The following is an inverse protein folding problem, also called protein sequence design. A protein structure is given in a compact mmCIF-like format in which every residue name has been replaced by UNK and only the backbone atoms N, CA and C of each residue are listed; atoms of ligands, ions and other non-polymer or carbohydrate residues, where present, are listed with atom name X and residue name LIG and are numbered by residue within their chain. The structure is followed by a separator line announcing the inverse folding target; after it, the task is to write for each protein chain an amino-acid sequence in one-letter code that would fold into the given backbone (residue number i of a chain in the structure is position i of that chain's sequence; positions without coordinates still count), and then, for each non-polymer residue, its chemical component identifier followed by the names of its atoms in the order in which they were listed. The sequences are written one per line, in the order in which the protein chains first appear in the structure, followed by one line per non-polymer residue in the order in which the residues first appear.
data_IF_411181293490
#
_entry.id   IF_411181293490
#
_cell.length_a   1.000
_cell.length_b   1.000
_cell.length_c   1.000
_cell.angle_alpha   90.00
_cell.angle_beta   90.00
_cell.angle_gamma   90.00
#
_symmetry.space_group_name_H-M   'P 1'
#
loop_
_entity.id
_entity.type
_entity.pdbx_description
1 polymer ?
#
# COMPACT_ATOMS: atom_id res chain seq x y z
N UNK A 1 -29.98 -7.24 24.23
CA UNK A 1 -29.05 -7.90 23.84
C UNK A 1 -28.55 -7.47 22.66
N UNK A 2 -27.22 -7.14 22.76
CA UNK A 2 -26.30 -6.49 21.32
C UNK A 2 -26.74 -7.14 20.28
N UNK A 3 -27.24 -6.61 18.87
CA UNK A 3 -27.65 -7.14 18.00
C UNK A 3 -26.40 -7.82 17.02
N UNK A 4 -26.20 -8.57 16.40
CA UNK A 4 -25.24 -8.42 15.37
C UNK A 4 -24.91 -7.36 14.62
N UNK A 5 -25.32 -6.95 14.27
CA UNK A 5 -24.94 -5.23 13.79
C UNK A 5 -24.05 -4.21 14.49
N UNK A 6 -24.08 -4.25 15.83
CA UNK A 6 -23.40 -3.81 16.86
C UNK A 6 -22.28 -4.46 17.10
N UNK A 7 -21.83 -5.43 16.79
CA UNK A 7 -20.76 -6.41 17.04
C UNK A 7 -19.60 -6.18 15.72
N UNK A 8 -20.20 -5.98 14.61
CA UNK A 8 -19.61 -6.05 13.54
C UNK A 8 -19.24 -4.72 13.55
N UNK A 9 -20.04 -3.45 13.63
CA UNK A 9 -19.71 -2.18 13.83
C UNK A 9 -18.64 -1.71 14.98
N UNK A 10 -18.47 -2.40 16.14
CA UNK A 10 -17.24 -2.58 16.92
C UNK A 10 -15.93 -2.90 16.48
N UNK A 11 -16.12 -4.14 15.59
CA UNK A 11 -14.81 -4.83 15.24
C UNK A 11 -14.25 -3.72 13.95
N UNK A 12 -14.52 -3.35 13.05
CA UNK A 12 -14.68 -1.99 12.20
C UNK A 12 -14.02 -0.94 12.58
N UNK A 13 -14.15 -0.44 13.54
CA UNK A 13 -13.94 0.97 14.68
C UNK A 13 -12.37 0.15 14.70
N UNK A 14 -12.57 -0.76 15.89
CA UNK A 14 -11.31 -1.30 16.46
C UNK A 14 -10.25 -1.41 15.76
N UNK A 15 -10.68 -2.31 14.24
CA UNK A 15 -9.63 -2.11 12.83
C UNK A 15 -9.20 -0.99 12.43
N UNK A 16 -10.27 -0.03 12.19
CA UNK A 16 -9.53 1.54 12.01
C UNK A 16 -8.80 2.07 12.89
N UNK A 17 -9.08 2.32 14.04
CA UNK A 17 -7.78 2.63 15.48
C UNK A 17 -6.86 1.52 15.17
N UNK A 18 -6.64 0.39 15.17
CA UNK A 18 -5.49 -0.18 14.88
C UNK A 18 -4.64 0.34 14.05
N UNK A 19 -5.23 0.46 12.63
CA UNK A 19 -4.65 1.23 11.63
C UNK A 19 -3.55 2.17 11.74
N UNK A 20 -5.01 3.57 12.50
CA UNK A 20 -4.52 4.71 13.08
C UNK A 20 -3.33 4.75 13.64
N UNK A 21 -3.21 3.78 14.89
CA UNK A 21 -1.48 3.66 15.31
C UNK A 21 -1.03 3.26 14.64
N UNK A 22 -0.84 2.17 13.84
CA UNK A 22 0.09 2.02 13.25
C UNK A 22 0.56 2.62 12.09
N UNK A 23 0.29 3.56 11.31
CA UNK A 23 0.17 4.38 10.43
C UNK A 23 -0.35 5.79 10.62
N UNK A 24 -0.49 6.53 11.60
CA UNK A 24 -0.68 7.61 11.57
C UNK A 24 -0.60 8.85 11.03
N UNK A 25 0.40 8.72 9.75
CA UNK A 25 0.35 9.97 9.09
C UNK A 25 0.12 9.18 7.22
N UNK A 26 -0.86 8.07 7.37
CA UNK A 26 -1.13 7.57 6.17
C UNK A 26 -2.08 8.82 4.89
N UNK A 27 -2.43 9.61 5.89
CA UNK A 27 -4.03 10.54 4.82
C UNK A 27 -2.82 11.33 4.47
N UNK A 28 -1.43 11.65 4.97
CA UNK A 28 -0.31 12.68 4.48
C UNK A 28 0.38 12.01 3.52
N UNK A 29 0.43 10.79 3.60
CA UNK A 29 1.36 9.76 2.20
C UNK A 29 1.05 10.65 0.88
N UNK A 30 -0.37 10.68 0.24
CA UNK A 30 0.07 11.22 -0.89
C UNK A 30 0.22 12.95 -0.86
N UNK A 31 0.25 13.48 -0.11
CA UNK A 31 0.79 14.90 -0.23
C UNK A 31 2.76 14.50 -0.03
N UNK A 32 3.29 14.08 0.17
CA UNK A 32 4.57 13.85 0.57
C UNK A 32 5.22 13.08 -0.61
N UNK A 33 4.68 12.62 -1.96
CA UNK A 33 4.70 11.78 -2.92
C UNK A 33 4.47 12.91 -4.41
N UNK A 34 3.70 13.69 -3.73
CA UNK A 34 3.44 14.37 -5.02
C UNK A 34 4.24 15.37 -5.67
N UNK A 35 4.37 15.45 -6.91
CA UNK A 35 5.26 16.39 -7.60
C UNK A 35 4.38 17.29 -7.71
N UNK A 36 2.96 17.82 -7.93
CA UNK A 36 2.43 18.63 -8.35
C UNK A 36 0.72 18.19 -8.05
N UNK A 37 -0.12 18.71 -7.49
CA UNK A 37 -1.58 18.86 -7.29
C UNK A 37 -2.29 17.86 -7.85
N UNK A 38 -2.05 17.47 -9.17
CA UNK A 38 -2.93 16.41 -10.11
C UNK A 38 -2.09 15.02 -9.56
N UNK A 39 -1.13 15.05 -8.70
CA UNK A 39 -0.60 13.45 -8.45
C UNK A 39 -1.41 12.92 -7.03
N UNK A 40 -2.05 14.13 -6.16
CA UNK A 40 -2.56 14.10 -5.43
C UNK A 40 -4.14 12.91 -5.55
N UNK A 41 -4.19 12.54 -6.72
CA UNK A 41 -5.61 11.95 -6.83
C UNK A 41 -5.26 10.16 -6.84
N UNK A 42 -4.33 10.25 -7.70
CA UNK A 42 -3.94 9.12 -7.92
C UNK A 42 -2.90 8.53 -6.19
N UNK A 43 -2.66 9.22 -5.73
CA UNK A 43 -2.01 9.27 -4.19
C UNK A 43 -2.93 8.35 -3.58
N UNK A 44 -4.10 9.28 -3.55
CA UNK A 44 -5.38 8.91 -2.35
C UNK A 44 -5.42 7.55 -3.02
N UNK A 45 -6.13 7.08 -4.47
CA UNK A 45 -6.24 6.00 -5.03
C UNK A 45 -5.46 4.60 -4.44
N UNK A 46 -3.81 5.06 -4.75
CA UNK A 46 -2.79 3.58 -4.06
C UNK A 46 -3.15 4.13 -2.57
N UNK A 47 -3.64 4.84 -1.83
CA UNK A 47 -3.45 4.63 -0.84
C UNK A 47 -4.95 3.78 -0.33
N UNK A 48 -6.53 4.04 -0.65
CA UNK A 48 -7.08 3.33 -0.75
C UNK A 48 -6.53 1.61 -1.03
N UNK A 49 -5.86 1.43 -2.02
CA UNK A 49 -5.44 0.04 -2.39
C UNK A 49 -4.45 -1.17 -1.21
N UNK A 50 -3.69 0.22 -0.74
CA UNK A 50 -2.86 -0.36 0.38
C UNK A 50 -3.64 -0.48 1.92
N UNK A 51 -4.82 0.19 2.09
CA UNK A 51 -5.32 -0.34 3.41
C UNK A 51 -5.49 -1.67 3.54
N UNK A 52 -6.29 -2.36 2.95
CA UNK A 52 -6.62 -3.59 3.33
C UNK A 52 -5.26 -4.38 3.50
N UNK A 53 -4.27 -4.46 2.64
CA UNK A 53 -3.02 -5.10 2.81
C UNK A 53 -2.14 -4.72 4.52
N UNK A 54 -2.67 -3.17 4.35
CA UNK A 54 -2.15 -2.95 5.93
C UNK A 54 -3.02 -3.46 7.12
N UNK A 55 -3.81 -3.64 7.13
CA UNK A 55 -4.86 -4.46 8.04
C UNK A 55 -4.67 -6.41 8.25
N UNK A 56 -4.65 -6.74 6.65
CA UNK A 56 -3.88 -7.93 6.65
C UNK A 56 -2.39 -8.09 7.78
N UNK A 57 -1.37 -7.38 7.16
CA UNK A 57 -0.12 -6.94 8.24
C UNK A 57 -0.39 -6.99 9.43
N UNK A 58 -1.59 -6.15 10.14
CA UNK A 58 -1.76 -6.45 11.59
C UNK A 58 -2.50 -7.83 12.31
N UNK A 59 -2.79 -8.72 11.26
CA UNK A 59 -3.32 -9.68 11.44
C UNK A 59 -2.44 -10.52 11.53
N UNK A 60 -1.22 -10.51 11.02
CA UNK A 60 0.06 -11.57 10.71
C UNK A 60 0.87 -11.87 12.21
N UNK A 61 0.24 -10.95 13.68
CA UNK A 61 1.06 -10.66 14.48
C UNK A 61 2.75 -10.32 14.28
N UNK A 62 3.07 -9.91 13.07
CA UNK A 62 4.98 -10.02 13.02
C UNK A 62 4.88 -8.52 14.02
N UNK A 63 6.38 -8.66 14.14
CA UNK A 63 6.92 -8.07 15.15
C UNK A 63 6.73 -6.18 14.63
N UNK A 64 7.01 -5.72 15.46
CA UNK A 64 6.96 -4.03 15.93
C UNK A 64 7.85 -3.29 14.28
N UNK A 65 9.15 -4.11 14.64
CA UNK A 65 10.06 -3.84 13.50
C UNK A 65 10.02 -4.03 12.43
N UNK A 66 9.34 -5.54 12.09
CA UNK A 66 9.07 -5.81 10.75
C UNK A 66 8.31 -5.14 10.12
N UNK A 67 6.62 -4.87 10.85
CA UNK A 67 5.84 -4.06 10.61
C UNK A 67 6.09 -2.13 10.38
N UNK A 68 7.11 -1.84 10.50
CA UNK A 68 7.57 -0.49 10.20
C UNK A 68 8.23 -0.32 8.95
N UNK A 69 9.04 -1.61 9.16
CA UNK A 69 9.67 -2.22 7.44
C UNK A 69 8.52 -1.69 6.07
N UNK A 70 7.64 -3.01 6.44
CA UNK A 70 6.76 -3.08 5.73
C UNK A 70 5.84 -1.79 5.09
N UNK A 71 5.68 -1.03 6.29
CA UNK A 71 4.80 0.19 6.28
C UNK A 71 5.99 1.42 5.45
N UNK A 72 6.72 1.44 5.66
CA UNK A 72 8.23 2.07 5.11
C UNK A 72 8.51 1.92 3.84
N UNK A 73 8.37 0.44 3.12
CA UNK A 73 8.88 -0.24 2.08
C UNK A 73 7.27 0.51 1.34
N UNK A 74 6.14 0.38 1.60
CA UNK A 74 5.08 0.73 0.82
C UNK A 74 4.87 1.95 0.65
N UNK A 75 5.49 3.08 1.23
CA UNK A 75 5.58 4.22 1.79
C UNK A 75 6.06 4.56 0.52
N UNK A 76 7.35 3.66 0.09
CA UNK A 76 8.56 3.74 -0.78
C UNK A 76 7.68 3.44 -2.33
N UNK A 77 7.09 2.31 -2.34
CA UNK A 77 6.67 2.31 -3.36
C UNK A 77 5.33 3.07 -4.10
N UNK A 78 4.77 3.91 -2.90
CA UNK A 78 3.81 4.97 -3.57
C UNK A 78 4.62 6.36 -4.36
N UNK A 79 5.85 6.40 -3.66
CA UNK A 79 6.80 7.50 -4.05
C UNK A 79 7.35 6.84 -5.44
N UNK A 80 7.69 5.51 -5.78
CA UNK A 80 7.80 5.18 -6.98
C UNK A 80 6.83 5.06 -8.41
N UNK A 81 5.86 5.10 -7.63
CA UNK A 81 4.72 4.78 -8.80
C UNK A 81 3.85 6.26 -9.08
N UNK A 82 3.93 7.16 -8.23
CA UNK A 82 4.29 8.94 -8.66
C UNK A 82 4.92 9.23 -9.60
N UNK A 83 6.16 8.54 -9.02
CA UNK A 83 7.39 9.17 -9.82
C UNK A 83 7.60 8.38 -11.70
N UNK A 84 7.04 7.23 -11.30
CA UNK A 84 6.59 6.64 -13.15
C UNK A 84 5.10 7.37 -13.70
N UNK A 85 4.71 7.77 -13.05
CA UNK A 85 3.37 8.55 -13.36
C UNK A 85 3.43 10.05 -13.71
N UNK A 86 4.57 10.67 -13.20
CA UNK A 86 5.03 12.24 -13.25
C UNK A 86 5.79 11.86 -14.51
N UNK A 87 6.84 10.82 -14.73
CA UNK A 87 7.41 11.00 -15.46
C UNK A 87 7.16 10.33 -17.56
N UNK A 88 6.35 9.67 -16.61
CA UNK A 88 5.60 9.04 -18.08
C UNK A 88 4.30 9.50 -18.59
N UNK A 89 3.32 10.48 -18.98
CA UNK A 89 2.56 10.94 -18.92
C UNK A 89 1.14 9.76 -19.67
N UNK A 90 1.26 8.84 -20.44
CA UNK A 90 1.10 7.85 -20.86
C UNK A 90 0.39 6.83 -19.82
N UNK A 91 0.88 6.60 -18.57
CA UNK A 91 0.56 6.15 -17.68
C UNK A 91 -0.36 6.73 -16.78
N UNK A 92 -1.01 7.83 -16.85
CA UNK A 92 -1.83 8.57 -16.26
C UNK A 92 -3.35 8.19 -16.81
N UNK A 93 -3.48 7.61 -17.75
CA UNK A 93 -4.76 7.37 -18.49
C UNK A 93 -4.84 6.04 -18.27
N UNK A 94 -4.08 5.38 -16.92
CA UNK A 94 -4.37 4.01 -17.12
C UNK A 94 -5.50 4.17 -15.46
N UNK A 95 -6.55 3.70 -15.33
CA UNK A 95 -6.79 3.99 -13.96
C UNK A 95 -6.04 3.26 -12.83
N UNK A 96 -6.21 4.28 -11.75
CA UNK A 96 -4.89 3.89 -10.81
C UNK A 96 -5.25 2.46 -9.88
N UNK A 97 -5.99 1.50 -9.87
CA UNK A 97 -6.59 0.22 -9.39
C UNK A 97 -5.78 -0.51 -10.04
N UNK A 98 -5.17 -0.17 -12.01
CA UNK A 98 -4.41 -1.32 -12.41
C UNK A 98 -2.86 -0.70 -12.41
N UNK A 99 -2.72 0.20 -11.94
CA UNK A 99 -0.89 1.20 -11.81
C UNK A 99 -0.30 -0.07 -10.70
N UNK A 100 -1.12 0.03 -9.57
CA UNK A 100 -0.60 -0.80 -8.37
C UNK A 100 0.03 -2.11 -8.72
N UNK A 101 -1.56 -2.79 -9.53
CA UNK A 101 -0.72 -4.46 -9.66
C UNK A 101 -0.29 -4.27 -11.13
N UNK A 102 -0.04 -3.76 -11.85
CA UNK A 102 0.94 -3.82 -12.92
C UNK A 102 2.39 -3.57 -12.61
N UNK A 103 2.85 -3.08 -11.11
CA UNK A 103 4.38 -2.61 -11.04
C UNK A 103 4.50 -3.77 -9.91
N UNK A 104 3.69 -4.56 -9.46
CA UNK A 104 4.62 -6.14 -9.38
C UNK A 104 4.24 -7.50 -9.72
N UNK A 105 5.30 -8.23 -9.22
CA UNK A 105 4.91 -9.71 -9.85
C UNK A 105 5.66 -10.33 -8.61
N UNK A 106 5.64 -12.08 -9.16
CA UNK A 106 6.42 -12.87 -7.99
C UNK A 106 7.73 -12.37 -7.99
N UNK A 107 8.41 -11.47 -8.54
CA UNK A 107 9.86 -10.57 -8.22
C UNK A 107 10.11 -9.89 -7.24
N UNK A 108 9.23 -9.11 -7.08
CA UNK A 108 8.67 -7.79 -6.11
C UNK A 108 8.45 -6.72 -6.78
N UNK A 109 9.17 -5.17 -7.23
CA UNK A 109 8.45 -4.13 -7.36
C UNK A 109 9.20 -3.93 -8.46
N UNK A 110 9.06 -2.17 -8.72
CA UNK A 110 10.37 -1.36 -9.46
C UNK A 110 11.08 -1.34 -8.47
N UNK A 111 12.49 -1.46 -9.43
CA UNK A 111 13.48 -0.38 -8.80
C UNK A 111 13.80 0.42 -7.98
N UNK A 112 14.04 0.51 -6.81
CA UNK A 112 14.15 2.11 -5.96
C UNK A 112 15.06 3.02 -6.76
N UNK A 113 14.44 4.15 -6.92
CA UNK A 113 15.47 5.67 -7.30
C UNK A 113 16.49 5.94 -6.55
N UNK A 114 17.11 6.72 -6.81
CA UNK A 114 18.36 7.37 -6.34
C UNK A 114 19.22 6.33 -5.26
N UNK A 115 19.67 4.87 -6.08
CA UNK A 115 21.48 4.40 -5.82
C UNK A 115 20.53 3.68 -4.51
N UNK A 116 19.41 2.96 -4.37
CA UNK A 116 19.38 1.92 -3.04
C UNK A 116 20.22 0.68 -2.97
N UNK A 117 20.90 0.60 -1.64
CA UNK A 117 21.50 -0.84 -1.60
C UNK A 117 20.94 -1.96 -2.20
N UNK A 118 21.88 -2.81 -2.76
CA UNK A 118 20.78 -4.29 -2.46
C UNK A 118 19.91 -4.90 -1.41
N UNK A 119 20.62 -4.59 0.09
CA UNK A 119 19.62 -4.85 1.31
C UNK A 119 18.27 -4.21 1.43
N UNK A 120 18.42 -2.88 0.60
CA UNK A 120 17.40 -2.24 0.74
C UNK A 120 16.46 -2.88 -0.30
N UNK A 121 16.82 -2.69 -1.65
CA UNK A 121 15.63 -3.31 -2.86
C UNK A 121 15.47 -5.03 -2.02
N UNK A 122 16.28 -5.56 -1.63
CA UNK A 122 15.67 -7.23 -1.50
C UNK A 122 14.25 -6.86 0.09
N UNK A 123 14.52 -6.00 0.58
CA UNK A 123 13.52 -5.46 1.67
C UNK A 123 12.86 -5.07 0.94
N UNK A 124 12.40 -4.46 -0.29
CA UNK A 124 11.37 -4.19 -0.71
C UNK A 124 10.75 -4.87 -1.51
N UNK A 125 11.29 -5.26 -2.33
CA UNK A 125 11.08 -6.68 -3.24
C UNK A 125 10.19 -7.36 -2.47
N UNK A 126 10.67 -7.86 -0.83
CA UNK A 126 9.72 -8.64 -0.15
C UNK A 126 8.53 -7.97 0.36
N UNK A 127 8.57 -6.73 0.51
CA UNK A 127 7.33 -5.98 0.85
C UNK A 127 6.04 -6.22 -0.28
N UNK A 128 7.00 -6.12 -1.80
CA UNK A 128 6.14 -5.82 -2.99
C UNK A 128 5.16 -7.46 -3.28
N UNK A 129 6.21 -8.16 -3.10
CA UNK A 129 5.86 -9.63 -3.32
C UNK A 129 4.51 -9.43 -2.60
N UNK A 130 4.62 -9.76 -0.83
CA UNK A 130 3.60 -10.16 0.13
C UNK A 130 2.27 -9.19 -0.67
N UNK A 131 2.47 -7.89 -1.29
CA UNK A 131 1.36 -6.59 -1.40
C UNK A 131 0.70 -7.76 -2.50
N UNK A 132 1.68 -8.12 -3.68
CA UNK A 132 1.33 -9.24 -4.86
C UNK A 132 0.05 -10.15 -4.48
N UNK A 133 1.14 -11.24 -3.65
CA UNK A 133 0.02 -11.88 -3.52
C UNK A 133 -1.36 -12.13 -3.09
N UNK A 134 -1.27 -10.89 -1.87
CA UNK A 134 -2.14 -10.72 -0.98
C UNK A 134 -3.46 -9.81 -2.65
N UNK A 135 -3.18 -9.62 -3.15
CA UNK A 135 -3.76 -9.08 -4.32
C UNK A 135 -4.65 -10.00 -4.87
N UNK A 136 -3.61 -11.11 -5.36
CA UNK A 136 -4.09 -12.00 -6.26
C UNK A 136 -5.17 -13.09 -5.37
N UNK A 137 -4.60 -13.18 -4.50
CA UNK A 137 -5.55 -14.09 -3.28
C UNK A 137 -7.07 -13.13 -3.25
N UNK A 138 -6.53 -12.12 -3.11
CA UNK A 138 -8.05 -11.43 -3.34
C UNK A 138 -9.00 -11.18 -4.12
N UNK A 139 -8.39 -11.14 -4.91
CA UNK A 139 -8.97 -11.07 -6.26
C UNK A 139 -10.00 -12.22 -6.65
N UNK A 140 -9.23 -13.20 -6.10
CA UNK A 140 -9.69 -14.84 -6.37
C UNK A 140 -11.24 -15.09 -5.70
N UNK A 141 -11.42 -14.06 -4.73
CA UNK A 141 -12.35 -14.17 -4.15
C UNK A 141 -13.34 -13.32 -4.04
N UNK A 142 -13.48 -12.70 -5.38
CA UNK A 142 -14.62 -12.20 -5.89
C UNK A 142 -15.31 -12.91 -7.45
N UNK A 143 -16.23 -13.90 -6.93
CA UNK A 143 -17.31 -14.76 -8.34
C UNK A 143 -17.74 -14.04 -9.34
#
# INVERSE_FOLDING_TARGET
MLGSNDILRADAASADDELAAYCPDLDRWPSSWMYEERDLSPGRQMVECFKPFLRHLLSLKLSRKTLHKHRDNLWLLGGELIRDLHEAPRLRKRPIAEVVPAALDDEGGPLISHGASEDQQRSFDATCRKLYHFLKDGNAASP
#
